data_IF_027949275940
#
_entry.id   IF_027949275940
#
_cell.length_a   1.000
_cell.length_b   1.000
_cell.length_c   1.000
_cell.angle_alpha   90.00
_cell.angle_beta   90.00
_cell.angle_gamma   90.00
#
_symmetry.space_group_name_H-M   'P 1'
#
loop_
_entity.id
_entity.type
_entity.pdbx_description
1 polymer ?
#
# COMPACT_ATOMS: atom_id res chain seq x y z
N UNK A 1 -6.28 -7.97 -2.16
CA UNK A 1 -7.48 -7.53 -2.33
C UNK A 1 -7.91 -6.45 -3.69
N UNK A 2 -7.66 -5.45 -3.43
CA UNK A 2 -8.06 -4.40 -4.74
C UNK A 2 -8.30 -4.92 -5.96
N UNK A 3 -7.14 -5.64 -6.43
CA UNK A 3 -7.66 -6.34 -7.92
C UNK A 3 -9.12 -7.48 -7.93
N UNK A 4 -9.40 -7.98 -6.16
CA UNK A 4 -10.61 -8.94 -6.91
C UNK A 4 -11.60 -8.34 -6.46
N UNK A 5 -11.40 -7.28 -5.72
CA UNK A 5 -12.71 -6.57 -4.83
C UNK A 5 -12.45 -4.75 -5.30
N UNK A 6 -12.81 -3.94 -6.56
CA UNK A 6 -12.01 -3.21 -7.54
C UNK A 6 -13.07 -2.18 -7.03
N UNK A 7 -14.40 -2.58 -6.98
CA UNK A 7 -15.73 -1.41 -6.34
C UNK A 7 -15.43 -0.92 -4.27
N UNK A 8 -15.08 -2.44 -3.99
CA UNK A 8 -14.82 -2.01 -2.29
C UNK A 8 -13.60 -1.10 -2.37
N UNK A 9 -12.14 -1.49 -3.20
CA UNK A 9 -11.04 -0.36 -3.55
C UNK A 9 -11.28 0.87 -3.64
N UNK A 10 -12.59 1.34 -4.91
CA UNK A 10 -12.61 2.65 -5.17
C UNK A 10 -13.40 3.51 -4.47
N UNK A 11 -13.85 2.98 -3.44
CA UNK A 11 -14.49 3.65 -2.33
C UNK A 11 -14.04 3.78 -1.05
N UNK A 12 -13.40 2.76 -0.72
CA UNK A 12 -12.90 2.81 0.76
C UNK A 12 -11.87 3.89 0.86
N UNK A 13 -11.30 4.90 0.10
CA UNK A 13 -10.52 5.70 0.26
C UNK A 13 -11.46 7.04 -0.36
N UNK A 14 -12.64 6.92 0.00
CA UNK A 14 -13.47 8.32 -0.69
C UNK A 14 -14.45 8.94 0.38
N UNK A 15 -13.45 9.68 1.12
CA UNK A 15 -13.93 10.47 2.54
C UNK A 15 -15.78 10.76 2.21
N UNK A 16 -16.08 11.29 0.97
CA UNK A 16 -17.07 11.27 0.88
C UNK A 16 -18.35 10.29 0.78
N UNK A 17 -17.99 8.83 0.55
CA UNK A 17 -18.50 7.43 0.09
C UNK A 17 -18.74 6.76 1.55
N UNK A 18 -17.28 6.55 1.98
CA UNK A 18 -16.82 6.21 2.87
C UNK A 18 -16.56 6.36 4.04
N UNK A 19 -17.39 6.83 4.93
CA UNK A 19 -17.48 7.28 6.40
C UNK A 19 -16.56 6.50 7.37
N UNK A 20 -15.93 6.14 7.31
CA UNK A 20 -15.51 5.00 8.16
C UNK A 20 -15.31 5.45 9.45
N UNK A 21 -15.51 6.46 9.98
CA UNK A 21 -15.83 6.77 11.47
C UNK A 21 -17.32 6.70 11.81
N UNK A 22 -17.82 6.17 11.25
CA UNK A 22 -19.37 5.62 11.12
C UNK A 22 -19.69 4.12 11.86
N UNK A 23 -18.95 3.64 11.47
CA UNK A 23 -18.86 1.92 11.54
C UNK A 23 -17.79 2.12 12.25
N UNK A 24 -17.54 1.39 13.73
CA UNK A 24 -16.46 1.08 14.50
C UNK A 24 -16.00 -0.19 14.15
N UNK A 25 -16.49 -1.30 13.01
CA UNK A 25 -16.49 -2.59 12.39
C UNK A 25 -14.98 -1.94 11.80
N UNK A 26 -15.56 -0.99 10.63
CA UNK A 26 -14.64 -0.71 9.55
C UNK A 26 -13.30 -0.05 9.88
N UNK A 27 -13.69 1.16 11.12
CA UNK A 27 -12.33 1.84 11.85
C UNK A 27 -11.59 0.59 12.04
N UNK A 28 -11.67 -0.36 13.02
CA UNK A 28 -10.72 -1.76 13.26
C UNK A 28 -10.62 -2.24 11.98
N UNK A 29 -10.98 -2.48 10.98
CA UNK A 29 -10.39 -2.85 9.88
C UNK A 29 -9.42 -2.09 9.27
N UNK A 30 -9.49 -0.88 9.47
CA UNK A 30 -8.43 -0.02 8.52
C UNK A 30 -7.34 0.11 9.46
N UNK A 31 -7.61 0.36 11.05
CA UNK A 31 -6.65 0.26 11.97
C UNK A 31 -5.73 -1.12 11.49
N UNK A 32 -6.48 -2.30 12.02
CA UNK A 32 -5.81 -3.41 11.91
C UNK A 32 -4.71 -3.99 10.29
N UNK A 33 -5.21 -3.48 9.08
CA UNK A 33 -4.80 -3.40 7.96
C UNK A 33 -3.59 -2.30 7.82
N UNK A 34 -3.64 -1.15 8.56
CA UNK A 34 -2.39 -0.36 8.64
C UNK A 34 -1.49 -0.88 9.82
N UNK A 35 -1.59 -1.59 10.93
CA UNK A 35 -0.62 -2.17 11.97
C UNK A 35 0.06 -3.05 10.94
N UNK A 36 -0.84 -3.88 10.36
CA UNK A 36 -0.05 -5.30 9.27
C UNK A 36 1.53 -4.29 8.28
N UNK A 37 1.00 -3.29 7.78
CA UNK A 37 1.92 -2.54 7.03
C UNK A 37 3.04 -1.68 8.17
N UNK A 38 2.85 -1.41 9.57
CA UNK A 38 3.54 -0.87 10.68
C UNK A 38 4.67 -2.19 10.62
N UNK A 39 3.93 -3.31 11.33
CA UNK A 39 5.05 -4.43 11.84
C UNK A 39 6.01 -5.04 10.48
N UNK A 40 5.46 -4.65 9.29
CA UNK A 40 6.62 -5.12 8.32
C UNK A 40 7.62 -3.78 7.72
N UNK A 41 7.31 -2.92 8.22
CA UNK A 41 8.24 -1.77 8.12
C UNK A 41 9.05 -1.84 9.29
N UNK A 42 8.61 -1.81 10.38
CA UNK A 42 9.42 -2.18 11.85
C UNK A 42 10.14 -3.76 11.72
N UNK A 43 10.01 -4.51 10.52
CA UNK A 43 11.53 -5.67 10.51
C UNK A 43 12.05 -4.97 9.03
N UNK A 44 11.32 -4.24 8.83
CA UNK A 44 12.50 -3.47 7.23
C UNK A 44 13.72 -2.88 8.32
N UNK A 45 13.38 -1.65 8.73
CA UNK A 45 14.25 -0.84 9.62
C UNK A 45 15.05 -1.33 10.52
N UNK A 46 14.48 -2.21 11.71
CA UNK A 46 15.05 -2.49 12.23
C UNK A 46 14.80 -2.34 14.20
N UNK A 47 14.85 -2.71 14.98
CA UNK A 47 14.71 -1.98 16.16
C UNK A 47 15.20 -1.05 17.38
N UNK A 48 16.33 -0.39 16.12
CA UNK A 48 17.08 1.16 16.03
C UNK A 48 16.14 2.55 15.35
N UNK A 49 15.09 2.02 14.54
CA UNK A 49 14.65 3.08 13.88
C UNK A 49 13.51 4.11 15.13
N UNK A 50 13.29 5.41 14.54
CA UNK A 50 12.78 6.28 14.85
C UNK A 50 12.00 6.00 14.29
N UNK A 51 10.58 6.88 15.94
CA UNK A 51 9.15 7.09 15.48
C UNK A 51 8.59 8.03 13.62
N UNK A 52 10.05 8.79 13.55
CA UNK A 52 10.00 9.40 12.42
C UNK A 52 10.28 8.66 10.92
N UNK A 53 11.20 7.90 11.11
CA UNK A 53 11.72 7.01 10.24
C UNK A 53 10.23 5.94 9.58
N UNK A 54 10.00 5.24 10.77
CA UNK A 54 9.05 4.57 10.80
C UNK A 54 7.67 4.59 9.87
N UNK A 55 6.95 6.41 10.13
CA UNK A 55 6.10 7.17 9.89
C UNK A 55 6.39 7.26 8.68
N UNK A 56 7.40 7.73 7.99
CA UNK A 56 8.07 7.88 6.79
C UNK A 56 8.06 6.61 5.66
N UNK A 57 8.74 5.78 6.49
CA UNK A 57 8.65 4.39 5.64
C UNK A 57 7.26 3.69 5.44
N UNK A 58 6.15 3.65 6.18
CA UNK A 58 5.09 3.58 6.10
C UNK A 58 4.51 4.29 5.10
N UNK A 59 4.45 5.17 5.39
CA UNK A 59 3.63 6.70 4.55
C UNK A 59 4.53 6.08 3.10
N UNK A 60 4.97 5.91 2.42
CA UNK A 60 5.88 5.74 1.41
C UNK A 60 5.54 3.83 0.79
N UNK A 61 5.84 3.22 2.00
CA UNK A 61 5.18 1.98 1.00
C UNK A 61 3.18 1.77 1.01
N UNK A 62 2.75 2.47 1.83
CA UNK A 62 1.13 2.72 1.76
C UNK A 62 0.97 3.34 0.59
N UNK A 63 1.29 4.47 0.10
CA UNK A 63 0.99 5.20 -1.06
C UNK A 63 1.79 4.58 -2.34
N UNK A 64 2.85 3.23 -2.35
CA UNK A 64 3.16 2.82 -3.64
C UNK A 64 1.88 1.37 -3.75
N UNK A 65 1.45 1.14 -2.44
CA UNK A 65 0.64 -0.21 -3.16
C UNK A 65 -0.78 0.47 -3.45
N UNK A 66 -1.04 1.68 -3.29
CA UNK A 66 -2.32 2.21 -3.45
C UNK A 66 -2.29 2.53 -4.54
N UNK A 67 -1.05 3.31 -4.87
CA UNK A 67 -0.70 3.64 -6.16
C UNK A 67 -0.73 2.91 -7.34
N UNK A 68 -0.06 1.73 -7.60
CA UNK A 68 0.39 0.45 -7.73
C UNK A 68 -0.93 -0.57 -8.33
N UNK A 69 -2.42 -0.18 -6.89
CA UNK A 69 -3.35 -0.95 -7.26
C UNK A 69 -4.24 -0.28 -8.18
N UNK A 70 -4.25 1.14 -8.17
CA UNK A 70 -5.34 2.54 -8.61
C UNK A 70 -4.31 2.14 -10.16
N UNK A 71 -3.18 1.90 -10.48
CA UNK A 71 -2.57 1.88 -11.76
C UNK A 71 -3.10 0.51 -12.69
N UNK A 72 -3.05 -0.56 -12.03
CA UNK A 72 -3.62 -1.66 -12.28
C UNK A 72 -4.99 -1.68 -12.52
N UNK A 73 -5.88 -1.13 -11.73
CA UNK A 73 -7.10 -1.15 -11.94
C UNK A 73 -8.01 -0.08 -12.47
N UNK A 74 -7.56 0.95 -13.21
CA UNK A 74 -7.83 2.13 -13.58
C UNK A 74 -7.26 2.70 -14.57
N UNK A 75 -5.54 2.71 -14.41
CA UNK A 75 -4.22 3.31 -15.14
C UNK A 75 -4.30 2.63 -16.31
N UNK A 76 -3.38 3.14 -17.52
CA UNK A 76 -2.82 2.39 -18.34
C UNK A 76 -1.26 1.83 -18.34
N UNK A 77 -1.37 0.92 -16.93
CA UNK A 77 0.32 0.54 -16.86
C UNK A 77 0.68 -0.29 -17.57
N UNK A 78 -0.44 -1.31 -18.46
CA UNK A 78 -0.37 -2.55 -19.40
C UNK A 78 0.15 -1.69 -20.65
N UNK A 79 -0.55 -0.58 -21.08
CA UNK A 79 -0.42 0.10 -21.94
C UNK A 79 1.02 0.70 -22.35
N UNK A 80 1.59 1.30 -20.88
CA UNK A 80 3.09 2.03 -20.68
C UNK A 80 4.23 1.05 -20.94
N UNK A 81 4.15 -0.20 -20.33
CA UNK A 81 5.30 -0.92 -19.85
C UNK A 81 4.62 -2.61 -20.33
N UNK A 82 3.87 -2.43 -21.58
CA UNK A 82 3.18 -4.00 -21.95
C UNK A 82 2.70 -4.71 -21.08
N UNK A 83 1.88 -5.56 -21.74
CA UNK A 83 1.33 -6.58 -21.33
C UNK A 83 2.00 -7.50 -19.91
N UNK A 84 1.01 -7.38 -18.92
CA UNK A 84 1.45 -7.71 -17.93
C UNK A 84 1.39 -9.45 -17.47
N UNK A 85 2.03 -10.62 -17.53
CA UNK A 85 1.89 -12.22 -17.63
C UNK A 85 1.22 -12.23 -15.93
N UNK A 86 2.10 -11.78 -15.21
CA UNK A 86 2.23 -11.99 -13.86
C UNK A 86 1.79 -10.93 -12.94
N UNK A 87 1.04 -10.44 -12.66
CA UNK A 87 0.63 -9.34 -11.98
C UNK A 87 1.53 -9.65 -10.30
N UNK A 88 1.41 -10.55 -9.66
CA UNK A 88 1.48 -11.29 -8.61
C UNK A 88 3.33 -10.87 -8.42
N UNK A 89 3.91 -11.28 -9.58
CA UNK A 89 5.32 -11.50 -10.05
C UNK A 89 5.65 -10.15 -10.01
N UNK A 90 5.01 -8.65 -10.70
CA UNK A 90 5.31 -7.30 -10.92
C UNK A 90 4.89 -6.88 -9.19
N UNK A 91 4.01 -6.76 -8.29
CA UNK A 91 3.58 -6.84 -7.25
C UNK A 91 4.42 -6.90 -6.21
N UNK A 92 4.67 -7.58 -5.96
CA UNK A 92 6.29 -8.54 -5.16
C UNK A 92 7.59 -7.62 -5.49
N UNK A 93 8.02 -7.34 -6.75
CA UNK A 93 9.07 -6.77 -7.30
C UNK A 93 9.00 -5.30 -7.02
N UNK A 94 7.84 -4.88 -7.26
CA UNK A 94 7.72 -3.15 -6.76
C UNK A 94 8.01 -3.45 -5.61
N UNK A 95 7.33 -3.63 -4.90
CA UNK A 95 7.30 -4.08 -3.21
C UNK A 95 8.43 -4.20 -2.51
N UNK A 96 9.35 -5.16 -2.82
CA UNK A 96 10.92 -5.33 -3.00
C UNK A 96 11.91 -4.05 -3.23
N UNK A 97 11.39 -3.96 -4.29
CA UNK A 97 12.11 -2.68 -4.72
C UNK A 97 11.72 -1.13 -4.28
N UNK A 98 10.41 -1.32 -3.43
CA UNK A 98 10.52 0.01 -2.39
C UNK A 98 11.22 -0.15 -1.25
N UNK A 99 10.91 -1.45 -0.69
CA UNK A 99 11.73 -1.57 0.43
C UNK A 99 13.57 -1.39 0.30
N UNK A 100 13.82 -1.90 -0.65
CA UNK A 100 15.10 -1.88 -1.02
C UNK A 100 15.78 -0.15 -0.91
N UNK A 101 15.17 0.57 -2.17
CA UNK A 101 15.21 1.96 -2.20
C UNK A 101 15.26 3.10 -0.91
N UNK A 102 14.75 2.71 0.12
CA UNK A 102 14.67 2.91 1.28
C UNK A 102 15.71 3.25 2.49
N UNK A 103 16.74 1.85 1.89
CA UNK A 103 17.83 1.58 3.06
C UNK A 103 19.16 2.24 2.27
N UNK A 104 19.49 3.47 1.57
CA UNK A 104 20.30 4.17 0.95
C UNK A 104 20.29 5.61 0.99
N UNK A 105 19.11 5.99 1.41
CA UNK A 105 18.83 7.42 1.75
C UNK A 105 19.87 7.87 3.17
N UNK A 106 20.97 7.86 2.98
CA UNK A 106 21.72 8.69 4.17
C UNK A 106 21.86 10.37 3.61
#
# INVERSE_FOLDING_TARGET
>A
FALSNKGYFRVMFRSDLCLIDESPETQRAADDAFDTLLAAVKEILGDSASIDEIRIQATAMWAIAHGLATLLIDGPLERKIGKISDRRALVRSVAQRAAEGFRYVE
#
